data_IF_073974129061
#
_entry.id   IF_073974129061
#
_cell.length_a   1.000
_cell.length_b   1.000
_cell.length_c   1.000
_cell.angle_alpha   90.00
_cell.angle_beta   90.00
_cell.angle_gamma   90.00
#
_symmetry.space_group_name_H-M   'P 1'
#
loop_
_entity.id
_entity.type
_entity.pdbx_description
1 polymer ?
#
# COMPACT_ATOMS: atom_id res chain seq x y z
N UNK A 1 6.29 -11.93 -41.74
CA UNK A 1 5.14 -11.14 -41.73
C UNK A 1 4.39 -10.85 -42.74
N UNK A 2 3.40 -11.26 -43.04
CA UNK A 2 2.82 -10.57 -44.16
C UNK A 2 1.86 -9.21 -43.59
N UNK A 3 1.66 -8.51 -44.83
CA UNK A 3 1.29 -6.90 -44.07
C UNK A 3 -0.09 -7.20 -43.55
N UNK A 4 -0.47 -6.35 -42.80
CA UNK A 4 -1.91 -6.47 -42.20
C UNK A 4 -2.73 -5.46 -43.56
N UNK A 5 -4.29 -6.47 -43.37
CA UNK A 5 -4.90 -5.57 -44.61
C UNK A 5 -5.11 -3.97 -44.12
N UNK A 6 -4.88 -3.27 -45.39
CA UNK A 6 -5.55 -2.18 -44.94
C UNK A 6 -7.23 -1.86 -44.59
N UNK A 7 -7.54 -1.08 -43.60
CA UNK A 7 -9.30 -1.41 -43.64
C UNK A 7 -9.43 -1.99 -42.26
N UNK A 8 -8.76 -2.73 -41.66
CA UNK A 8 -8.73 -3.30 -39.90
C UNK A 8 -9.04 -2.01 -39.05
N UNK A 9 -9.95 -2.14 -38.21
CA UNK A 9 -10.42 -1.15 -37.33
C UNK A 9 -9.72 -1.68 -36.40
N UNK A 10 -10.17 -3.35 -35.69
CA UNK A 10 -10.33 -3.83 -34.23
C UNK A 10 -8.80 -5.12 -34.64
N UNK A 11 -8.44 -4.57 -33.48
CA UNK A 11 -6.87 -5.72 -33.73
C UNK A 11 -6.51 -6.72 -32.51
N UNK A 12 -8.00 -6.24 -31.69
CA UNK A 12 -8.42 -7.17 -30.63
C UNK A 12 -7.46 -8.71 -30.30
N UNK A 13 -6.23 -8.50 -29.36
CA UNK A 13 -5.71 -10.22 -29.31
C UNK A 13 -4.82 -10.91 -30.34
N UNK A 14 -4.82 -10.17 -31.33
CA UNK A 14 -4.16 -10.16 -32.88
C UNK A 14 -2.80 -11.03 -32.71
N UNK A 15 -1.77 -10.45 -31.72
CA UNK A 15 -0.57 -10.72 -31.52
C UNK A 15 -0.59 -11.72 -30.10
N UNK A 16 -1.81 -11.83 -29.45
CA UNK A 16 -1.74 -12.42 -28.51
C UNK A 16 -1.01 -13.69 -27.95
N UNK A 17 -0.16 -13.91 -27.52
CA UNK A 17 0.94 -15.16 -26.88
C UNK A 17 1.84 -15.57 -28.06
N UNK A 18 1.92 -14.83 -28.94
CA UNK A 18 3.17 -14.10 -29.79
C UNK A 18 4.83 -13.90 -29.15
N UNK A 19 5.09 -14.91 -28.29
CA UNK A 19 5.98 -15.22 -27.37
C UNK A 19 7.37 -14.55 -27.81
N UNK A 20 8.02 -15.18 -29.31
CA UNK A 20 8.97 -15.41 -30.20
C UNK A 20 8.81 -13.95 -30.60
N UNK A 21 7.86 -13.17 -30.51
CA UNK A 21 7.67 -11.76 -31.51
C UNK A 21 8.91 -10.29 -31.12
N UNK A 22 9.86 -10.51 -31.84
CA UNK A 22 10.60 -9.41 -31.26
C UNK A 22 10.49 -8.12 -32.19
N UNK A 23 9.48 -7.87 -33.00
CA UNK A 23 9.27 -6.92 -33.44
C UNK A 23 8.24 -6.84 -34.69
N UNK A 24 7.57 -6.33 -33.61
CA UNK A 24 5.99 -5.65 -34.22
C UNK A 24 5.43 -5.08 -35.76
N UNK A 25 4.66 -5.42 -36.08
CA UNK A 25 4.25 -4.88 -37.79
C UNK A 25 3.52 -3.47 -37.43
N UNK A 26 3.78 -3.24 -38.29
CA UNK A 26 3.23 -1.78 -38.85
C UNK A 26 1.70 -2.04 -38.52
N UNK A 27 0.84 -0.96 -37.44
CA UNK A 27 -0.61 -1.38 -37.37
C UNK A 27 -0.99 -0.43 -38.09
N UNK A 28 -2.19 -0.07 -39.12
CA UNK A 28 -2.96 0.32 -39.77
C UNK A 28 -3.57 1.50 -39.06
N UNK A 29 -3.74 2.49 -40.16
CA UNK A 29 -4.11 4.19 -39.35
C UNK A 29 -5.17 4.20 -38.93
N UNK A 30 -6.78 2.59 -39.95
CA UNK A 30 -7.86 2.81 -39.23
C UNK A 30 -8.41 1.97 -37.99
N UNK A 31 -7.08 1.59 -37.16
CA UNK A 31 -7.37 0.36 -35.93
C UNK A 31 -7.25 1.94 -34.85
N UNK A 32 -9.10 1.37 -34.33
CA UNK A 32 -9.45 1.98 -32.94
C UNK A 32 -9.26 0.79 -31.95
N UNK A 33 -9.21 -0.43 -32.26
CA UNK A 33 -9.13 -1.49 -30.91
C UNK A 33 -7.85 -2.08 -31.35
N UNK A 34 -6.36 -2.15 -29.71
CA UNK A 34 -5.81 -3.09 -29.84
C UNK A 34 -6.47 -3.31 -28.42
N UNK A 35 -7.25 -3.88 -27.61
CA UNK A 35 -7.17 -4.37 -26.36
C UNK A 35 -6.45 -6.03 -26.56
N UNK A 36 -5.78 -6.01 -25.68
CA UNK A 36 -4.98 -7.27 -25.54
C UNK A 36 -3.92 -7.50 -26.62
N UNK A 37 -3.37 -7.26 -27.61
CA UNK A 37 -3.36 -7.02 -28.87
C UNK A 37 -1.94 -7.53 -29.38
N UNK A 38 -0.94 -7.18 -28.33
CA UNK A 38 0.33 -7.81 -28.34
C UNK A 38 0.45 -8.33 -26.82
N UNK A 39 -0.14 -9.02 -26.02
CA UNK A 39 -0.22 -9.45 -24.63
C UNK A 39 0.67 -10.47 -24.72
N UNK A 40 1.51 -10.67 -23.73
CA UNK A 40 2.54 -11.54 -23.54
C UNK A 40 3.46 -12.01 -24.92
N UNK A 41 3.78 -11.02 -25.67
CA UNK A 41 4.97 -10.84 -26.62
C UNK A 41 5.77 -10.76 -26.20
N UNK A 42 6.60 -11.93 -25.42
CA UNK A 42 7.94 -11.84 -24.48
C UNK A 42 8.95 -11.21 -24.64
N UNK A 43 9.17 -11.33 -25.94
CA UNK A 43 10.49 -10.86 -27.00
C UNK A 43 10.83 -9.19 -27.67
N UNK A 44 9.32 -8.86 -26.89
CA UNK A 44 8.89 -7.97 -28.05
C UNK A 44 9.46 -6.61 -27.63
N UNK A 45 11.00 -5.88 -28.04
CA UNK A 45 11.39 -5.35 -27.02
C UNK A 45 11.04 -3.85 -27.22
N UNK A 46 10.43 -3.55 -28.48
CA UNK A 46 10.34 -2.08 -28.44
C UNK A 46 8.52 -1.92 -29.36
N UNK A 47 7.50 -1.64 -28.65
CA UNK A 47 6.18 -1.08 -29.10
C UNK A 47 6.19 -0.43 -30.36
N UNK A 48 5.51 -0.87 -31.68
CA UNK A 48 4.94 0.11 -32.41
C UNK A 48 4.50 1.11 -32.36
N UNK A 49 4.67 2.00 -33.53
CA UNK A 49 3.73 3.39 -33.53
C UNK A 49 1.98 3.14 -33.50
N UNK A 50 1.56 3.54 -32.85
CA UNK A 50 0.29 3.90 -32.21
C UNK A 50 -0.45 4.45 -33.02
N UNK A 51 -1.63 3.99 -33.99
CA UNK A 51 -2.38 5.22 -34.78
C UNK A 51 -3.53 6.09 -33.74
N UNK A 52 -3.50 7.15 -34.53
CA UNK A 52 -4.18 8.55 -34.09
C UNK A 52 -5.64 7.96 -33.91
N UNK A 53 -5.98 7.04 -34.34
CA UNK A 53 -7.66 6.45 -34.02
C UNK A 53 -7.46 5.52 -33.23
N UNK A 54 -6.53 4.62 -32.46
CA UNK A 54 -6.82 4.15 -31.59
C UNK A 54 -7.20 4.90 -29.94
N UNK A 55 -8.46 4.17 -29.29
CA UNK A 55 -9.08 4.38 -28.22
C UNK A 55 -8.63 3.35 -26.83
N UNK A 56 -9.04 2.06 -27.48
CA UNK A 56 -8.68 0.99 -26.53
C UNK A 56 -7.24 0.23 -26.47
N UNK A 57 -6.80 0.44 -25.78
CA UNK A 57 -5.17 -0.05 -25.55
C UNK A 57 -5.49 -1.04 -24.18
N UNK A 58 -6.46 -1.67 -23.20
CA UNK A 58 -6.03 -2.38 -22.45
C UNK A 58 -5.63 -3.34 -22.67
N UNK A 59 -4.51 -4.01 -21.32
CA UNK A 59 -3.77 -5.32 -21.66
C UNK A 59 -3.10 -5.52 -22.62
N UNK A 60 -2.85 -4.24 -23.32
CA UNK A 60 -2.21 -4.38 -24.89
C UNK A 60 -0.75 -4.85 -25.15
N UNK A 61 -0.08 -4.43 -23.99
CA UNK A 61 1.11 -4.93 -23.39
C UNK A 61 1.36 -5.82 -22.57
N UNK A 62 0.44 -5.93 -21.63
CA UNK A 62 0.11 -7.02 -20.72
C UNK A 62 1.48 -7.93 -21.03
N UNK A 63 2.28 -8.43 -20.09
CA UNK A 63 3.76 -9.51 -19.78
C UNK A 63 4.73 -9.10 -20.90
N UNK A 64 4.73 -8.06 -22.11
CA UNK A 64 5.87 -7.37 -22.68
C UNK A 64 7.20 -7.61 -21.80
N UNK A 65 7.50 -8.30 -21.39
CA UNK A 65 8.37 -8.35 -20.70
C UNK A 65 10.32 -7.65 -20.58
N UNK A 66 10.10 -8.08 -22.21
CA UNK A 66 11.70 -7.13 -22.65
C UNK A 66 11.27 -6.30 -23.39
N UNK A 67 9.68 -5.29 -23.02
CA UNK A 67 9.46 -4.04 -23.90
C UNK A 67 10.46 -2.80 -22.75
N UNK A 68 11.37 -2.23 -23.38
CA UNK A 68 12.28 -1.28 -23.23
C UNK A 68 11.86 0.07 -22.99
N UNK A 69 10.73 0.51 -24.40
CA UNK A 69 10.30 2.16 -24.50
C UNK A 69 9.46 1.57 -25.45
N UNK A 70 8.56 2.54 -25.47
CA UNK A 70 6.93 3.16 -26.00
C UNK A 70 6.89 4.40 -26.39
N UNK A 71 6.34 4.68 -27.36
CA UNK A 71 6.74 5.94 -28.54
C UNK A 71 5.48 6.78 -27.55
N UNK A 72 5.49 7.80 -27.78
CA UNK A 72 4.40 9.14 -26.98
C UNK A 72 2.84 7.82 -28.55
N UNK A 73 1.72 7.73 -26.83
CA UNK A 73 0.26 7.28 -27.41
C UNK A 73 -0.52 8.80 -27.93
N UNK A 74 -1.40 8.56 -28.89
CA UNK A 74 -2.20 9.39 -29.23
C UNK A 74 -3.10 10.13 -28.17
N UNK A 75 -3.71 10.93 -28.69
CA UNK A 75 -4.67 11.78 -27.87
C UNK A 75 -6.01 11.26 -27.53
N UNK A 76 -6.37 10.64 -28.40
CA UNK A 76 -7.43 9.41 -28.61
C UNK A 76 -7.75 8.46 -27.52
N UNK A 77 -6.22 7.81 -27.58
CA UNK A 77 -6.61 6.43 -26.05
C UNK A 77 -7.40 7.62 -24.59
N UNK A 78 -8.23 6.45 -24.81
CA UNK A 78 -9.25 6.47 -23.51
C UNK A 78 -9.26 5.57 -22.48
N UNK A 79 -8.93 4.26 -22.82
CA UNK A 79 -8.50 3.04 -22.07
C UNK A 79 -7.18 2.43 -21.89
N UNK A 80 -6.71 2.79 -20.77
CA UNK A 80 -4.93 1.74 -20.74
C UNK A 80 -4.65 0.88 -19.75
N UNK A 81 -6.38 0.31 -18.86
CA UNK A 81 -6.13 -0.21 -17.44
C UNK A 81 -5.03 -1.87 -18.02
N UNK A 82 -3.87 -2.20 -17.22
CA UNK A 82 -3.08 -3.19 -17.36
C UNK A 82 -2.33 -2.89 -18.72
N UNK A 83 -2.25 -2.00 -19.70
CA UNK A 83 -1.62 -1.84 -20.65
C UNK A 83 -0.08 -1.93 -20.71
N UNK A 84 0.54 -2.10 -19.43
CA UNK A 84 1.98 -2.63 -19.28
C UNK A 84 2.32 -3.28 -18.21
N UNK A 85 1.22 -4.34 -17.89
CA UNK A 85 1.27 -4.76 -16.67
C UNK A 85 2.58 -6.21 -16.94
N UNK A 86 3.49 -6.23 -16.03
CA UNK A 86 4.70 -6.99 -16.18
C UNK A 86 5.52 -6.79 -17.53
N UNK A 87 5.64 -5.30 -17.66
CA UNK A 87 6.31 -4.93 -18.63
C UNK A 87 7.79 -4.71 -17.55
N UNK A 88 8.36 -5.94 -17.40
CA UNK A 88 9.64 -5.54 -16.72
C UNK A 88 10.62 -5.20 -17.19
N UNK A 89 11.13 -5.10 -18.17
CA UNK A 89 11.97 -3.93 -18.64
C UNK A 89 12.24 -2.51 -19.22
N UNK A 90 10.34 -2.36 -18.78
CA UNK A 90 9.94 -1.01 -19.39
C UNK A 90 11.02 0.20 -18.54
N UNK A 91 11.88 0.92 -18.94
CA UNK A 91 12.46 1.83 -18.10
C UNK A 91 11.98 3.14 -18.23
N UNK A 92 11.08 3.45 -19.14
CA UNK A 92 10.61 4.81 -18.99
C UNK A 92 9.19 4.82 -19.71
N UNK A 93 8.03 5.22 -19.05
CA UNK A 93 7.14 5.01 -19.36
C UNK A 93 6.42 6.21 -20.23
N UNK A 94 5.68 6.38 -21.49
CA UNK A 94 5.65 6.96 -22.36
C UNK A 94 4.52 7.74 -21.85
N UNK A 95 4.45 9.17 -22.50
CA UNK A 95 3.77 10.12 -22.14
C UNK A 95 2.27 9.93 -21.98
N UNK A 96 1.49 10.07 -21.07
CA UNK A 96 0.38 9.29 -20.85
C UNK A 96 -0.90 10.90 -21.99
N UNK A 97 -1.77 10.07 -22.53
CA UNK A 97 -2.69 10.97 -23.26
C UNK A 97 -3.38 11.45 -21.92
N UNK A 98 -4.08 12.71 -22.47
CA UNK A 98 -4.97 13.75 -21.47
C UNK A 98 -6.52 13.13 -21.32
N UNK A 99 -7.19 12.40 -22.26
CA UNK A 99 -8.56 11.85 -22.06
C UNK A 99 -8.51 10.54 -21.05
N UNK A 100 -7.57 9.79 -20.36
CA UNK A 100 -7.53 9.02 -19.52
C UNK A 100 -8.28 9.26 -17.97
N UNK A 101 -9.14 8.36 -17.92
CA UNK A 101 -9.55 8.37 -16.63
C UNK A 101 -9.30 7.43 -15.36
N UNK A 102 -8.46 6.38 -15.75
CA UNK A 102 -8.01 5.32 -15.11
C UNK A 102 -7.12 3.89 -15.64
N UNK A 103 -5.93 4.63 -14.65
CA UNK A 103 -4.94 4.04 -14.48
C UNK A 103 -4.21 2.83 -14.07
N UNK A 104 -5.65 1.98 -13.26
CA UNK A 104 -5.54 0.65 -12.61
C UNK A 104 -4.75 -0.03 -13.21
N UNK A 105 -3.43 -0.54 -12.71
CA UNK A 105 -2.67 -2.09 -12.63
C UNK A 105 -1.89 -1.42 -14.09
N UNK A 106 -1.86 -0.04 -14.60
CA UNK A 106 -1.17 -0.05 -15.63
C UNK A 106 0.30 -0.28 -15.91
N UNK A 107 1.19 -0.11 -14.77
CA UNK A 107 2.14 -0.33 -14.60
C UNK A 107 2.89 -1.24 -13.69
N UNK A 108 2.09 -2.54 -13.57
CA UNK A 108 1.64 -2.88 -12.45
C UNK A 108 2.98 -4.20 -12.63
N UNK A 109 4.11 -4.32 -12.02
CA UNK A 109 4.83 -5.01 -12.25
C UNK A 109 6.21 -4.33 -13.14
N UNK A 110 6.46 -2.85 -13.48
CA UNK A 110 7.67 -2.41 -14.25
C UNK A 110 8.59 -2.37 -13.42
N UNK A 111 9.33 -3.31 -12.86
CA UNK A 111 10.43 -3.43 -12.14
C UNK A 111 11.64 -2.30 -12.57
N UNK A 112 11.90 -1.93 -13.70
CA UNK A 112 13.29 -1.75 -14.51
C UNK A 112 12.36 0.34 -14.35
N UNK A 113 11.65 0.32 -13.64
CA UNK A 113 10.96 1.69 -14.18
C UNK A 113 11.59 2.79 -13.36
N UNK A 114 12.09 3.74 -13.59
CA UNK A 114 12.99 4.03 -12.56
C UNK A 114 12.35 5.84 -11.80
N UNK A 115 11.57 6.68 -12.70
CA UNK A 115 10.85 7.78 -12.93
C UNK A 115 9.52 7.71 -13.35
N UNK A 116 8.25 8.35 -12.74
CA UNK A 116 6.69 7.37 -12.91
C UNK A 116 6.65 8.52 -14.58
N UNK A 117 5.82 8.52 -15.35
CA UNK A 117 5.17 9.53 -15.84
C UNK A 117 4.28 10.65 -15.15
N UNK A 118 4.23 11.80 -15.98
CA UNK A 118 3.10 12.63 -15.52
C UNK A 118 1.85 11.98 -15.66
N UNK A 119 1.04 12.11 -14.40
CA UNK A 119 -0.38 11.36 -14.51
C UNK A 119 -1.28 12.84 -15.29
N UNK A 120 -2.18 12.31 -16.09
CA UNK A 120 -3.09 13.27 -16.62
C UNK A 120 -4.01 13.87 -15.18
N UNK A 121 -4.66 14.76 -15.20
CA UNK A 121 -5.39 15.36 -14.72
C UNK A 121 -7.26 14.74 -14.73
N UNK A 122 -7.65 14.50 -15.56
CA UNK A 122 -8.88 13.78 -15.32
C UNK A 122 -8.50 12.10 -14.86
N UNK A 123 -7.57 11.60 -14.54
CA UNK A 123 -7.21 10.49 -14.18
C UNK A 123 -7.84 10.36 -12.72
N UNK A 124 -8.82 9.46 -11.97
CA UNK A 124 -10.17 9.66 -10.88
C UNK A 124 -9.27 8.22 -10.22
N UNK A 125 -8.68 6.88 -11.01
CA UNK A 125 -8.09 5.43 -10.38
C UNK A 125 -6.92 5.36 -10.77
N UNK A 126 -6.21 4.71 -9.37
CA UNK A 126 -4.61 4.89 -9.80
C UNK A 126 -4.07 3.32 -8.76
N UNK A 127 -5.17 2.93 -8.62
CA UNK A 127 -5.15 1.25 -7.85
C UNK A 127 -4.27 0.31 -8.38
N UNK A 128 -3.79 -0.32 -7.65
CA UNK A 128 -2.01 -0.77 -7.85
C UNK A 128 -1.50 -0.60 -9.09
N UNK A 129 -1.60 0.87 -9.56
CA UNK A 129 -0.80 1.50 -10.81
C UNK A 129 0.60 1.32 -11.02
N UNK A 130 1.47 1.25 -9.92
CA UNK A 130 3.00 0.92 -9.91
C UNK A 130 3.35 0.06 -8.85
N UNK A 131 2.05 -1.05 -8.64
CA UNK A 131 3.19 -1.65 -7.36
C UNK A 131 3.69 -3.05 -8.66
N UNK A 132 5.16 -3.31 -7.51
CA UNK A 132 6.49 -3.86 -7.70
C UNK A 132 7.39 -3.11 -8.87
N UNK A 133 7.17 -1.99 -8.49
CA UNK A 133 8.12 -0.69 -9.95
C UNK A 133 9.31 -0.60 -8.35
N UNK A 134 9.65 -1.98 -8.26
CA UNK A 134 11.11 -2.08 -7.52
C UNK A 134 11.78 -0.81 -7.35
N UNK A 135 12.65 -0.24 -8.59
CA UNK A 135 13.55 0.51 -9.00
C UNK A 135 12.95 2.05 -9.23
N UNK A 136 11.42 2.34 -8.54
CA UNK A 136 10.96 3.68 -8.82
C UNK A 136 11.35 4.17 -7.65
N UNK A 137 12.20 5.52 -8.10
CA UNK A 137 13.21 6.38 -6.89
C UNK A 137 12.00 7.01 -6.52
N UNK A 138 11.05 7.83 -7.25
CA UNK A 138 10.08 8.78 -6.89
C UNK A 138 8.39 8.32 -7.51
N UNK A 139 7.63 8.98 -6.43
CA UNK A 139 6.33 9.16 -6.62
C UNK A 139 5.84 10.00 -8.02
N UNK A 140 4.97 10.19 -8.75
CA UNK A 140 4.58 11.18 -9.64
C UNK A 140 3.82 11.85 -8.52
N UNK A 141 3.64 13.17 -9.19
CA UNK A 141 2.35 14.53 -8.50
C UNK A 141 1.15 13.70 -8.87
N UNK A 142 0.16 13.30 -8.01
CA UNK A 142 -0.84 13.06 -7.89
C UNK A 142 -1.87 14.20 -8.76
N UNK A 143 -2.97 13.89 -9.56
CA UNK A 143 -3.92 14.71 -9.58
C UNK A 143 -4.93 14.95 -8.69
N UNK A 144 -5.35 16.48 -8.00
CA UNK A 144 -6.48 16.42 -7.26
C UNK A 144 -7.77 15.27 -7.60
N UNK A 145 -8.24 15.05 -8.82
CA UNK A 145 -9.24 14.49 -8.95
C UNK A 145 -9.01 13.00 -8.73
N UNK A 146 -7.79 12.46 -8.85
CA UNK A 146 -7.80 10.45 -8.07
C UNK A 146 -8.39 10.43 -6.59
N UNK A 147 -9.12 9.57 -6.42
CA UNK A 147 -9.96 9.22 -5.48
C UNK A 147 -9.46 7.76 -4.63
N UNK A 148 -8.66 7.24 -5.34
CA UNK A 148 -8.53 5.55 -4.94
C UNK A 148 -7.27 5.52 -5.55
N UNK A 149 -6.20 5.31 -4.41
CA UNK A 149 -4.75 4.66 -4.90
C UNK A 149 -4.34 3.22 -4.55
N UNK A 150 -5.46 2.62 -3.75
CA UNK A 150 -4.97 1.46 -3.03
C UNK A 150 -3.75 0.59 -3.61
N UNK A 151 -3.11 0.17 -3.14
CA UNK A 151 -2.20 -0.34 -3.20
C UNK A 151 -1.34 0.07 -4.31
N UNK A 152 -1.05 1.19 -4.58
CA UNK A 152 -0.83 2.20 -6.10
C UNK A 152 0.86 1.53 -6.05
N UNK A 153 1.50 1.92 -5.02
CA UNK A 153 3.26 1.89 -4.16
C UNK A 153 3.13 0.69 -3.63
N UNK A 154 2.32 -0.18 -4.04
CA UNK A 154 2.79 -1.56 -2.75
C UNK A 154 4.37 -2.22 -3.95
N UNK A 155 5.48 -2.94 -2.95
CA UNK A 155 6.42 -3.15 -3.70
C UNK A 155 7.53 -2.04 -3.95
N UNK A 156 7.32 -0.77 -4.34
CA UNK A 156 8.09 0.10 -4.32
C UNK A 156 9.48 -0.15 -3.64
N UNK A 157 10.72 -0.68 -3.70
CA UNK A 157 11.08 -0.98 -2.62
C UNK A 157 12.28 0.07 -2.64
N UNK A 158 12.28 0.95 -3.60
CA UNK A 158 13.49 1.95 -4.20
C UNK A 158 12.67 3.45 -3.86
N UNK A 159 11.35 3.13 -3.36
CA UNK A 159 10.79 4.55 -3.12
C UNK A 159 11.21 5.21 -1.78
N UNK A 160 11.69 6.48 -1.87
CA UNK A 160 12.19 7.25 -0.54
C UNK A 160 11.13 8.25 -0.02
N UNK A 161 10.07 8.44 -0.55
CA UNK A 161 9.14 9.67 -0.33
C UNK A 161 8.20 9.24 -0.63
N UNK A 162 6.79 9.39 -0.28
CA UNK A 162 5.64 9.83 -0.61
C UNK A 162 5.75 10.88 -1.40
N UNK A 163 3.94 10.37 -2.31
CA UNK A 163 3.97 11.58 -2.67
C UNK A 163 2.77 12.35 -2.24
N UNK A 164 2.62 14.02 -2.28
CA UNK A 164 1.46 14.93 -1.36
C UNK A 164 0.23 13.90 -1.90
N UNK A 165 -0.74 14.03 -0.94
CA UNK A 165 -2.33 13.01 -1.26
C UNK A 165 -3.22 14.09 -1.54
N UNK A 166 -4.11 13.97 -2.83
CA UNK A 166 -5.03 14.62 -2.86
C UNK A 166 -6.28 14.92 -1.75
N UNK A 167 -6.71 15.68 -1.90
CA UNK A 167 -8.14 16.17 -0.75
C UNK A 167 -9.56 15.01 -0.84
N UNK A 168 -9.50 14.50 -2.29
CA UNK A 168 -10.33 13.61 -2.42
C UNK A 168 -10.44 12.35 -2.27
N UNK A 169 -8.85 11.74 -2.00
CA UNK A 169 -8.74 10.80 -1.83
C UNK A 169 -9.10 9.90 -0.50
N UNK A 170 -10.14 8.66 -0.80
CA UNK A 170 -10.70 7.98 0.11
C UNK A 170 -10.05 6.31 0.28
N UNK A 171 -10.08 5.90 -0.98
CA UNK A 171 -8.82 4.48 -0.60
C UNK A 171 -6.93 4.97 -0.75
N UNK A 172 -6.78 4.24 0.64
CA UNK A 172 -5.27 4.06 0.37
C UNK A 172 -4.61 2.42 0.83
N UNK A 173 -5.49 2.00 1.06
CA UNK A 173 -4.89 0.42 1.71
C UNK A 173 -4.06 0.15 0.68
N UNK A 174 -3.18 -0.21 1.69
CA UNK A 174 -1.73 -0.98 1.30
C UNK A 174 -0.85 -0.08 0.20
N UNK A 175 -1.53 0.91 0.03
CA UNK A 175 -0.73 1.62 -0.89
C UNK A 175 0.84 2.14 -0.94
N UNK A 176 1.51 1.45 0.59
CA UNK A 176 3.14 2.13 0.77
C UNK A 176 3.33 0.49 1.07
N UNK A 177 2.66 -0.82 1.08
CA UNK A 177 3.17 -1.75 1.30
C UNK A 177 4.76 -2.37 1.43
N UNK A 178 5.43 -2.70 1.68
CA UNK A 178 6.75 -3.16 1.55
C UNK A 178 7.81 -2.13 0.55
N UNK A 179 7.55 -1.04 0.85
CA UNK A 179 8.19 0.16 0.54
C UNK A 179 9.21 0.23 1.22
N UNK A 180 10.26 -1.13 0.92
CA UNK A 180 11.59 -0.97 2.39
C UNK A 180 11.87 0.46 2.62
N UNK A 181 12.33 1.17 1.19
CA UNK A 181 13.64 2.43 1.45
C UNK A 181 12.14 3.43 1.81
N UNK A 182 11.40 3.46 2.10
CA UNK A 182 10.47 5.06 2.23
C UNK A 182 11.22 5.38 3.93
N UNK A 183 11.19 6.55 3.42
CA UNK A 183 11.60 7.96 5.15
C UNK A 183 10.82 8.46 5.55
N UNK A 184 9.67 9.02 4.49
CA UNK A 184 9.00 10.08 4.56
C UNK A 184 7.89 9.51 3.95
N UNK A 185 6.48 8.95 4.98
CA UNK A 185 5.37 9.16 4.69
C UNK A 185 4.74 10.33 3.95
N UNK A 186 3.31 10.34 3.36
CA UNK A 186 2.63 11.18 3.12
C UNK A 186 2.78 12.67 4.61
N UNK A 187 2.86 13.90 3.87
CA UNK A 187 2.83 15.11 5.17
C UNK A 187 1.22 15.23 5.86
N UNK A 188 0.70 14.76 5.18
CA UNK A 188 -0.86 15.10 5.65
C UNK A 188 -1.57 13.37 4.67
N UNK A 189 -2.98 12.93 5.28
CA UNK A 189 -3.83 12.27 5.16
C UNK A 189 -5.20 13.11 5.13
N UNK A 190 -5.98 12.90 3.78
CA UNK A 190 -7.25 13.78 3.73
C UNK A 190 -8.31 12.83 4.74
N UNK A 191 -9.56 13.59 5.11
CA UNK A 191 -10.24 13.48 5.97
C UNK A 191 -11.21 12.52 6.02
N UNK A 192 -11.22 12.25 4.33
CA UNK A 192 -12.06 10.86 3.89
C UNK A 192 -11.40 9.71 3.80
N UNK A 193 -10.29 9.19 4.26
CA UNK A 193 -9.33 8.24 4.38
C UNK A 193 -10.74 7.46 5.59
N UNK A 194 -11.17 6.44 4.96
CA UNK A 194 -11.76 5.63 6.17
C UNK A 194 -11.03 4.21 6.21
N UNK A 195 -10.16 3.94 5.44
CA UNK A 195 -9.42 2.36 5.87
C UNK A 195 -8.05 2.48 5.54
N UNK A 196 -6.77 2.73 6.42
CA UNK A 196 -5.89 2.28 6.24
C UNK A 196 -4.90 0.81 6.29
N UNK A 197 -5.53 -0.19 6.18
CA UNK A 197 -5.42 -1.68 5.97
C UNK A 197 -3.40 -1.51 5.58
N UNK A 198 -2.62 -2.35 6.03
CA UNK A 198 -1.67 -2.64 5.69
C UNK A 198 -0.57 -1.60 4.70
N UNK A 199 -1.31 -0.43 5.26
CA UNK A 199 -1.13 0.89 4.19
C UNK A 199 0.70 1.58 4.03
N UNK A 200 1.32 0.98 5.22
CA UNK A 200 2.68 1.29 5.29
C UNK A 200 3.37 -0.99 6.14
N UNK A 201 2.86 -1.36 6.16
CA UNK A 201 3.04 -2.99 5.88
C UNK A 201 4.90 -3.01 5.52
N UNK A 202 5.71 -3.37 5.80
CA UNK A 202 6.74 -3.66 5.83
C UNK A 202 7.50 -2.42 5.30
N UNK A 203 7.24 -0.71 5.65
CA UNK A 203 8.12 0.19 5.44
C UNK A 203 9.26 0.15 6.82
N UNK A 204 10.12 -0.78 5.79
CA UNK A 204 11.45 -0.81 7.19
C UNK A 204 12.18 0.78 7.69
N UNK A 205 12.25 1.04 6.99
CA UNK A 205 13.07 2.61 6.96
C UNK A 205 11.89 3.74 7.22
N UNK A 206 10.96 3.79 7.87
CA UNK A 206 10.02 4.47 8.48
C UNK A 206 10.24 4.51 9.85
N UNK A 207 10.80 6.11 10.08
CA UNK A 207 10.93 6.58 11.28
C UNK A 207 9.86 7.17 12.09
N UNK A 208 8.63 7.69 11.45
CA UNK A 208 7.81 8.70 11.65
C UNK A 208 6.53 8.18 10.92
N UNK A 209 5.53 7.84 11.70
CA UNK A 209 4.22 7.71 10.71
C UNK A 209 3.47 9.46 10.64
N UNK A 210 2.79 9.10 9.31
CA UNK A 210 1.84 9.77 9.09
C UNK A 210 0.76 10.13 10.32
N UNK A 211 0.02 11.21 10.51
CA UNK A 211 -1.28 11.65 11.22
C UNK A 211 -2.05 10.39 10.79
N UNK A 212 -3.01 10.18 11.85
CA UNK A 212 -4.43 9.13 10.69
C UNK A 212 -5.25 10.36 10.82
N UNK A 213 -6.35 10.38 10.31
CA UNK A 213 -7.61 11.21 9.82
C UNK A 213 -8.49 10.41 10.85
N UNK A 214 -9.42 11.78 11.23
CA UNK A 214 -10.23 10.99 12.00
C UNK A 214 -11.33 10.15 12.15
N UNK A 215 -11.18 10.04 10.23
CA UNK A 215 -12.36 9.10 9.74
C UNK A 215 -12.05 7.78 9.91
N UNK A 216 -10.68 7.82 10.15
CA UNK A 216 -10.27 5.96 9.95
C UNK A 216 -11.33 5.56 10.89
N UNK A 217 -11.35 3.86 10.48
CA UNK A 217 -11.77 3.01 11.50
C UNK A 217 -10.92 1.78 11.68
N UNK A 218 -10.30 1.63 10.50
CA UNK A 218 -9.55 0.17 10.45
C UNK A 218 -8.22 0.61 10.04
N UNK A 219 -7.12 0.07 10.89
CA UNK A 219 -5.49 0.00 10.83
C UNK A 219 -4.74 -1.38 10.83
N UNK A 220 -5.81 -2.01 10.26
CA UNK A 220 -5.23 -3.66 10.40
C UNK A 220 -3.68 -4.15 9.85
N UNK A 221 -2.63 -3.97 10.29
CA UNK A 221 -1.49 -4.26 10.21
C UNK A 221 -1.01 -3.15 9.34
N UNK A 222 -0.90 -1.65 9.69
CA UNK A 222 -1.18 -0.44 8.93
C UNK A 222 0.91 -0.49 8.87
N UNK A 223 1.22 -0.58 10.12
CA UNK A 223 2.69 -0.40 10.13
C UNK A 223 3.53 -1.77 10.38
N UNK A 224 2.62 -3.32 10.15
CA UNK A 224 3.37 -4.18 10.42
C UNK A 224 4.72 -4.51 10.26
N UNK A 225 5.49 -4.72 10.80
CA UNK A 225 7.21 -4.66 10.25
C UNK A 225 7.78 -3.34 9.74
N UNK A 226 7.23 -2.51 10.72
CA UNK A 226 8.01 -0.87 10.63
C UNK A 226 8.97 -0.80 11.51
N UNK A 227 10.28 -1.68 11.10
CA UNK A 227 11.35 -2.08 12.42
C UNK A 227 12.14 -0.52 12.27
N UNK A 228 12.44 0.64 11.91
CA UNK A 228 12.19 1.85 12.25
C UNK A 228 11.81 2.67 12.56
N UNK A 229 10.08 2.51 12.84
CA UNK A 229 9.54 3.20 13.59
C UNK A 229 9.96 3.57 15.00
N UNK A 230 10.19 4.65 15.27
CA UNK A 230 10.49 5.56 16.77
C UNK A 230 9.27 5.73 17.62
N UNK A 231 8.74 6.46 16.89
CA UNK A 231 7.15 7.07 17.58
C UNK A 231 5.78 6.41 16.44
N UNK A 232 4.95 5.99 17.10
CA UNK A 232 3.63 5.74 16.70
C UNK A 232 2.65 6.64 17.09
N UNK A 233 1.60 7.12 15.59
CA UNK A 233 1.06 7.99 15.73
C UNK A 233 -0.17 7.80 16.51
N UNK A 234 -0.56 9.02 16.71
CA UNK A 234 -2.06 9.29 17.92
C UNK A 234 -3.35 8.77 16.69
N UNK A 235 -3.97 7.42 18.15
CA UNK A 235 -5.26 6.45 17.16
C UNK A 235 -6.36 7.42 17.56
N UNK A 236 -6.94 7.87 16.72
CA UNK A 236 -8.36 8.61 16.37
C UNK A 236 -9.64 7.40 17.23
N UNK A 237 -10.47 8.21 17.84
CA UNK A 237 -11.69 7.69 19.09
C UNK A 237 -12.17 6.17 17.53
N UNK A 238 -12.43 6.80 16.28
CA UNK A 238 -13.32 6.19 15.43
C UNK A 238 -12.93 4.94 14.97
N UNK A 239 -11.52 4.65 15.16
CA UNK A 239 -10.71 3.38 14.89
C UNK A 239 -11.24 2.16 15.87
N UNK A 240 -11.53 0.58 15.12
CA UNK A 240 -11.78 -0.22 15.91
C UNK A 240 -11.07 -1.42 16.14
N UNK A 241 -10.50 -1.62 15.00
CA UNK A 241 -8.81 -2.73 14.30
C UNK A 241 -8.20 -2.66 14.28
N UNK A 242 -7.04 -2.97 15.12
CA UNK A 242 -5.32 -2.66 15.12
C UNK A 242 -4.82 -3.72 15.38
N UNK A 243 -5.33 -4.68 14.36
CA UNK A 243 -4.79 -6.61 14.64
C UNK A 243 -3.25 -6.16 13.94
N UNK A 244 -2.39 -6.39 14.27
CA UNK A 244 -1.07 -6.65 14.09
C UNK A 244 -0.36 -5.22 13.47
N UNK A 245 -1.30 -4.22 13.96
CA UNK A 245 -0.76 -2.51 13.78
C UNK A 245 0.67 -2.68 13.78
N UNK A 246 1.65 -2.69 14.71
CA UNK A 246 2.77 -2.35 15.15
C UNK A 246 3.69 -3.05 15.65
N UNK A 247 3.30 -4.40 14.96
CA UNK A 247 3.68 -6.27 15.59
C UNK A 247 5.10 -5.78 14.71
N UNK A 248 6.32 -6.60 15.09
CA UNK A 248 7.71 -6.09 14.23
C UNK A 248 8.46 -4.56 14.65
N UNK A 249 7.81 -3.72 15.24
CA UNK A 249 8.13 -2.31 15.42
C UNK A 249 8.97 -2.63 16.72
N UNK A 250 10.22 -2.70 16.30
CA UNK A 250 11.32 -3.24 16.90
C UNK A 250 12.22 -1.78 17.84
N UNK A 251 11.86 -0.78 16.94
CA UNK A 251 12.06 0.53 17.98
C UNK A 251 11.20 1.51 18.72
N UNK A 252 9.98 0.92 18.23
CA UNK A 252 8.25 1.77 19.14
C UNK A 252 8.74 1.37 20.61
N UNK A 253 9.18 2.59 21.23
CA UNK A 253 9.45 2.48 22.88
C UNK A 253 7.86 2.57 23.52
N UNK A 254 7.43 3.72 23.18
CA UNK A 254 6.05 3.98 23.60
C UNK A 254 4.72 3.65 22.73
N UNK A 255 3.47 2.53 23.01
CA UNK A 255 2.67 2.15 22.25
C UNK A 255 2.45 3.87 22.12
N UNK A 256 0.92 3.99 21.40
CA UNK A 256 -0.03 4.99 21.08
C UNK A 256 -1.26 5.04 21.62
N UNK A 257 -1.44 5.51 22.53
CA UNK A 257 -2.88 5.51 23.14
C UNK A 257 -4.30 4.69 22.76
N UNK A 258 -4.25 3.71 23.26
CA UNK A 258 -5.27 2.63 23.00
C UNK A 258 -6.85 3.50 23.27
N UNK A 259 -7.02 3.94 22.42
CA UNK A 259 -9.20 4.36 22.32
C UNK A 259 -9.87 3.57 23.02
N UNK A 260 -10.64 4.17 23.78
CA UNK A 260 -12.28 2.82 23.91
C UNK A 260 -12.89 2.20 22.71
N UNK A 261 -12.54 2.35 21.70
CA UNK A 261 -13.43 2.10 20.47
C UNK A 261 -12.48 0.98 19.81
N UNK A 262 -11.29 0.55 20.24
CA UNK A 262 -10.97 -0.20 19.83
C UNK A 262 -11.57 -1.20 20.08
N UNK A 263 -12.15 -2.42 19.27
CA UNK A 263 -12.39 -3.80 19.59
C UNK A 263 -11.42 -5.16 19.45
N UNK A 264 -10.60 -4.67 18.51
CA UNK A 264 -9.67 -6.00 18.18
C UNK A 264 -8.09 -5.81 17.94
N UNK A 265 -7.20 -5.89 19.15
CA UNK A 265 -6.11 -5.73 18.77
C UNK A 265 -4.80 -6.81 18.64
N UNK A 266 -5.26 -7.62 18.59
CA UNK A 266 -4.42 -9.10 18.42
C UNK A 266 -3.10 -8.55 17.48
N UNK A 267 -2.44 -9.62 18.34
CA UNK A 267 -0.68 -9.31 17.81
C UNK A 267 -0.27 -8.10 17.74
N UNK A 268 -1.03 -6.85 17.95
CA UNK A 268 -0.97 -5.63 17.73
C UNK A 268 1.01 -4.72 18.07
N UNK A 269 1.01 -5.50 19.23
CA UNK A 269 2.52 -5.11 19.97
C UNK A 269 3.48 -6.24 19.80
N UNK A 270 3.20 -7.41 18.97
CA UNK A 270 3.88 -8.67 19.46
C UNK A 270 5.46 -8.09 18.67
N UNK A 271 6.37 -8.61 18.99
CA UNK A 271 7.78 -8.11 18.59
C UNK A 271 8.46 -6.76 18.75
N UNK A 272 7.93 -5.75 19.34
CA UNK A 272 7.86 -4.94 20.11
C UNK A 272 9.02 -4.65 21.13
N UNK A 273 10.39 -5.19 20.86
CA UNK A 273 11.80 -5.51 21.15
C UNK A 273 11.62 -4.54 22.73
N UNK A 274 11.94 -3.10 22.24
CA UNK A 274 11.59 -2.36 22.78
C UNK A 274 10.86 -1.15 23.54
N UNK A 275 9.71 -1.72 23.60
CA UNK A 275 8.58 -1.59 24.55
C UNK A 275 8.43 -0.92 25.61
N UNK A 276 8.04 -0.33 26.34
CA UNK A 276 8.82 0.40 27.83
C UNK A 276 7.17 0.67 28.18
N UNK A 277 6.25 1.03 27.60
CA UNK A 277 5.19 2.27 28.11
C UNK A 277 3.55 1.62 26.94
N UNK A 278 3.05 1.42 27.82
CA UNK A 278 1.31 0.66 27.19
C UNK A 278 0.53 1.25 27.91
N UNK A 279 -0.78 2.34 27.07
CA UNK A 279 -1.55 2.92 27.66
C UNK A 279 -2.49 2.42 27.07
N UNK A 280 -3.91 1.67 28.08
CA UNK A 280 -5.20 0.98 27.43
C UNK A 280 -5.73 2.09 27.99
N UNK A 281 -6.89 3.08 27.17
CA UNK A 281 -7.84 3.65 27.71
C UNK A 281 -9.67 2.49 27.58
N UNK A 282 -9.46 1.70 26.80
CA UNK A 282 -10.26 0.26 26.40
C UNK A 282 -10.77 0.20 27.34
N UNK A 283 -12.33 -0.56 27.53
CA UNK A 283 -12.96 -1.44 28.72
C UNK A 283 -12.91 -3.08 27.57
N UNK A 284 -11.73 -2.70 27.06
CA UNK A 284 -12.05 -4.11 25.88
C UNK A 284 -11.71 -5.33 27.54
N UNK A 285 -12.19 -6.29 26.09
CA UNK A 285 -11.89 -7.58 27.12
C UNK A 285 -10.73 -7.92 27.01
N UNK A 286 -9.84 -8.62 27.41
CA UNK A 286 -8.50 -9.06 27.04
C UNK A 286 -8.80 -10.25 26.06
N UNK A 287 -10.16 -10.99 25.78
CA UNK A 287 -10.31 -11.92 25.04
C UNK A 287 -10.09 -11.52 22.83
N UNK A 288 -10.22 -10.36 23.15
CA UNK A 288 -9.38 -10.01 21.70
C UNK A 288 -7.94 -9.23 21.75
N UNK A 289 -7.51 -9.75 22.44
CA UNK A 289 -6.16 -9.39 22.75
C UNK A 289 -4.58 -10.21 22.59
N UNK A 290 -4.98 -11.38 21.43
CA UNK A 290 -4.31 -12.67 21.82
C UNK A 290 -2.65 -12.31 20.93
N UNK A 291 -2.06 -12.80 21.83
CA UNK A 291 -0.29 -12.43 21.65
C UNK A 291 -0.08 -10.60 21.59
N UNK A 292 -0.78 -9.82 22.04
CA UNK A 292 -0.56 -8.64 21.86
C UNK A 292 0.76 -7.94 22.72
N UNK A 293 1.12 -8.44 23.79
CA UNK A 293 2.39 -8.37 24.38
C UNK A 293 3.83 -9.39 24.07
N UNK A 294 3.37 -10.50 22.84
CA UNK A 294 4.20 -11.56 22.43
C UNK A 294 5.65 -10.89 22.58
N UNK A 295 6.68 -11.49 22.96
CA UNK A 295 7.92 -10.63 22.36
C UNK A 295 8.23 -9.79 23.27
N UNK A 296 7.38 -8.78 23.96
CA UNK A 296 7.80 -7.15 24.49
C UNK A 296 8.66 -7.30 25.43
N UNK A 297 9.84 -7.70 25.44
CA UNK A 297 10.96 -7.59 26.37
C UNK A 297 10.98 -6.37 27.52
N UNK A 298 11.20 -5.77 26.85
CA UNK A 298 11.53 -4.46 27.75
C UNK A 298 10.19 -3.90 28.46
N UNK A 299 8.89 -4.73 28.52
CA UNK A 299 7.80 -4.43 29.58
C UNK A 299 8.50 -4.45 31.08
N UNK A 300 8.55 -3.37 31.70
CA UNK A 300 8.73 -3.46 33.09
C UNK A 300 7.62 -3.18 33.92
N UNK A 301 7.73 -3.84 35.60
CA UNK A 301 6.87 -3.22 36.69
C UNK A 301 6.03 -1.90 36.01
N UNK A 302 4.59 -2.22 36.06
CA UNK A 302 3.79 -0.78 35.55
C UNK A 302 3.80 -0.19 34.80
N UNK A 303 4.72 -0.82 33.41
CA UNK A 303 5.00 -0.54 32.28
C UNK A 303 3.18 -0.20 31.11
N UNK A 304 2.25 -1.56 31.69
CA UNK A 304 1.19 -1.14 31.21
C UNK A 304 -0.28 -0.57 31.97
N UNK A 305 -0.38 0.78 31.70
CA UNK A 305 -1.74 1.25 32.50
C UNK A 305 -2.89 0.68 31.65
N UNK A 306 -3.67 0.44 32.44
CA UNK A 306 -5.34 0.58 32.19
C UNK A 306 -6.10 0.92 33.00
N UNK A 307 -7.52 1.32 32.54
CA UNK A 307 -8.46 1.94 33.57
C UNK A 307 -8.44 1.31 35.18
N UNK A 308 -8.56 1.90 36.03
CA UNK A 308 -8.54 1.04 37.36
C UNK A 308 -9.78 0.38 37.92
N UNK A 309 -11.08 0.56 37.41
CA UNK A 309 -12.25 -0.58 37.08
C UNK A 309 -12.19 -1.61 36.30
N UNK A 310 -11.26 -1.38 35.12
CA UNK A 310 -11.22 -2.82 34.65
C UNK A 310 -9.73 -3.78 34.89
N UNK A 311 -9.57 -2.84 35.98
CA UNK A 311 -7.60 -3.52 36.63
C UNK A 311 -7.88 -5.20 36.18
N UNK A 312 -8.55 -5.75 36.95
CA UNK A 312 -8.86 -7.19 37.59
C UNK A 312 -9.33 -8.11 36.51
N UNK A 313 -9.65 -7.25 34.89
CA UNK A 313 -9.96 -8.06 34.12
C UNK A 313 -9.21 -8.50 33.42
N UNK A 314 -7.45 -7.62 33.55
CA UNK A 314 -6.26 -8.06 32.42
C UNK A 314 -5.62 -9.07 33.45
N UNK A 315 -5.68 -9.00 34.56
CA UNK A 315 -4.22 -9.99 35.09
C UNK A 315 -5.23 -10.86 35.96
N UNK A 316 -6.20 -11.77 35.19
CA UNK A 316 -6.61 -12.82 35.42
C UNK A 316 -5.09 -14.26 34.62
N UNK A 317 -5.14 -14.96 35.07
CA UNK A 317 -4.10 -15.88 34.25
C UNK A 317 -4.50 -16.46 32.83
N UNK A 318 -5.62 -16.16 32.20
CA UNK A 318 -6.24 -16.37 31.18
C UNK A 318 -5.80 -15.09 30.80
N UNK A 319 -6.06 -14.38 31.28
CA UNK A 319 -5.79 -12.93 30.40
C UNK A 319 -4.22 -12.54 29.99
N UNK A 320 -4.07 -12.70 30.87
CA UNK A 320 -2.34 -12.79 30.87
C UNK A 320 -1.54 -13.37 29.86
N UNK A 321 -1.99 -14.72 29.90
CA UNK A 321 -1.63 -16.10 28.94
C UNK A 321 -1.84 -15.57 27.21
N UNK A 322 -3.15 -15.59 27.09
CA UNK A 322 -3.61 -14.65 25.86
C UNK A 322 -2.72 -13.72 25.32
N UNK A 323 -2.90 -12.55 26.44
CA UNK A 323 -2.16 -11.59 25.83
C UNK A 323 -0.56 -11.91 25.74
N UNK A 324 -0.19 -13.02 25.99
CA UNK A 324 1.39 -13.24 26.22
C UNK A 324 2.09 -12.55 26.57
N UNK A 325 1.75 -11.72 27.75
CA UNK A 325 2.46 -10.95 28.53
C UNK A 325 4.01 -11.36 29.12
N UNK A 326 5.06 -11.00 28.60
CA UNK A 326 5.83 -11.70 28.96
C UNK A 326 6.72 -11.74 30.84
N UNK A 327 7.19 -12.17 30.93
CA UNK A 327 7.70 -13.00 32.19
C UNK A 327 7.51 -14.23 32.60
N UNK A 328 8.49 -14.98 33.67
CA UNK A 328 8.50 -16.32 33.99
C UNK A 328 7.55 -17.03 34.82
N UNK A 329 6.71 -15.81 35.94
CA UNK A 329 5.67 -16.56 36.71
C UNK A 329 4.77 -15.25 36.28
N UNK A 330 3.58 -16.04 36.57
CA UNK A 330 2.14 -15.08 36.73
C UNK A 330 2.24 -13.67 37.69
N UNK A 331 3.31 -13.81 38.72
CA UNK A 331 3.17 -13.02 39.64
C UNK A 331 3.90 -11.58 39.15
N UNK A 332 5.33 -12.15 38.00
CA UNK A 332 5.73 -10.92 37.13
C UNK A 332 5.11 -10.41 36.45
N UNK A 333 4.40 -11.42 35.66
CA UNK A 333 3.56 -10.65 34.60
C UNK A 333 2.22 -9.70 35.24
N UNK A 334 1.61 -10.20 35.89
CA UNK A 334 0.33 -9.01 36.69
C UNK A 334 1.87 -7.71 37.49
N UNK A 335 2.67 -8.02 37.29
CA UNK A 335 3.49 -6.77 37.80
C UNK A 335 3.54 -5.62 37.02
N UNK A 336 3.65 -5.92 35.57
CA UNK A 336 3.54 -5.19 34.57
C UNK A 336 2.40 -4.54 34.33
N UNK A 337 1.00 -4.72 35.03
CA UNK A 337 0.26 -3.94 35.04
C UNK A 337 -0.20 -2.72 35.88
N UNK A 338 -0.73 -1.43 36.14
CA UNK A 338 -0.75 -0.71 36.94
C UNK A 338 -2.40 -0.20 36.33
N UNK A 339 -3.08 0.04 37.40
CA UNK A 339 -4.35 0.70 37.56
C UNK A 339 -4.61 1.51 37.75
N UNK A 340 -5.21 2.65 37.25
CA UNK A 340 -5.00 4.07 36.89
C UNK A 340 -6.86 5.15 37.33
N UNK A 341 -6.77 5.63 37.49
CA UNK A 341 -8.16 6.34 38.25
C UNK A 341 -8.81 7.28 37.22
N UNK A 342 -7.67 7.92 36.59
CA UNK A 342 -7.71 9.02 35.30
C UNK A 342 -7.81 8.38 33.91
N UNK A 343 -7.90 6.65 33.74
CA UNK A 343 -8.01 6.38 32.72
C UNK A 343 -9.55 5.87 32.73
N UNK A 344 -10.05 5.98 33.70
CA UNK A 344 -11.86 5.12 33.94
C UNK A 344 -12.26 6.18 32.56
N UNK A 345 -13.34 5.33 32.25
CA UNK A 345 -14.28 6.18 31.25
C UNK A 345 -15.06 7.30 31.53
#
# INVERSE_FOLDING_TARGET
>A
MTAIPKGVQNMAACFFGCENLTKAPEIPKGVTNMYECFSRCRELTKAPAIPEGVQNMERCFQECEKLTKVPALPASVQNMERCFYNCKSLTQAPLLPAGITNLSNCFWGCESLTEPPKIPENVTNMTFCFNGCKNLTKAPVIPDGVTNMGGCFSGCTSLKEAPEIPANLTGIANCFQDCTSLTKAPSSLPANVTNMRECFRGCTSLTKAPAIPDGVTNMTRCFLNCGSLEEAPEIPQPVTHIISCFEGCIRLKTAPVIPYGVLEMSYCFKGCKNLTSVTLKCGCTPYFFEDTFKDCNALGAGSIKVPKAAYHQFITAEALNKMAVPGATEAEKKAKFKGLAELNP
#
